data_IF_443091603719
#
_entry.id   IF_443091603719
#
_cell.length_a   1.000
_cell.length_b   1.000
_cell.length_c   1.000
_cell.angle_alpha   90.00
_cell.angle_beta   90.00
_cell.angle_gamma   90.00
#
_symmetry.space_group_name_H-M   'P 1'
#
loop_
_entity.id
_entity.type
_entity.pdbx_description
1 polymer ?
#
# COMPACT_ATOMS: atom_id res chain seq x y z
N UNK A 1 13.86 -4.84 -4.92
CA UNK A 1 13.09 -4.31 -5.80
C UNK A 1 11.76 -2.79 -5.92
N UNK A 2 11.19 -3.09 -4.85
CA UNK A 2 10.01 -1.65 -4.54
C UNK A 2 10.66 -0.43 -4.08
N UNK A 3 12.06 -0.57 -2.93
CA UNK A 3 12.66 0.38 -2.55
C UNK A 3 13.43 1.10 -3.76
N UNK A 4 14.04 0.63 -4.73
CA UNK A 4 14.07 1.22 -5.53
C UNK A 4 13.17 1.95 -6.60
N UNK A 5 12.16 1.39 -6.71
CA UNK A 5 10.81 2.33 -8.00
C UNK A 5 10.57 3.03 -6.83
N UNK A 6 10.45 2.98 -5.91
CA UNK A 6 10.08 4.59 -4.68
C UNK A 6 10.50 5.68 -5.13
N UNK A 7 12.19 5.44 -5.11
CA UNK A 7 13.44 6.05 -5.35
C UNK A 7 13.25 6.87 -6.53
N UNK A 8 13.30 6.13 -7.58
CA UNK A 8 13.08 6.76 -8.93
C UNK A 8 11.71 7.29 -9.56
N UNK A 9 10.70 6.89 -8.77
CA UNK A 9 9.43 7.53 -8.91
C UNK A 9 9.57 9.44 -8.30
N UNK A 10 10.45 9.18 -7.33
CA UNK A 10 10.49 10.34 -6.96
C UNK A 10 11.34 10.85 -7.74
N UNK A 11 12.87 10.85 -7.57
CA UNK A 11 13.94 11.28 -8.43
C UNK A 11 14.01 11.61 -9.50
N UNK A 12 13.88 10.97 -10.10
CA UNK A 12 13.63 10.21 -11.40
C UNK A 12 12.74 11.08 -12.54
N UNK A 13 11.43 10.36 -11.83
CA UNK A 13 9.83 10.86 -12.94
C UNK A 13 9.53 11.66 -12.06
N UNK A 14 9.64 12.42 -11.46
CA UNK A 14 9.29 13.39 -10.42
C UNK A 14 7.42 12.98 -10.05
N UNK A 15 7.38 11.97 -10.24
CA UNK A 15 5.82 11.54 -9.53
C UNK A 15 5.64 11.96 -8.28
N UNK A 16 4.04 12.10 -8.38
CA UNK A 16 3.80 13.00 -7.26
C UNK A 16 2.62 11.83 -6.27
N UNK A 17 1.90 10.98 -7.08
CA UNK A 17 1.56 9.39 -6.53
C UNK A 17 2.10 8.57 -7.21
N UNK A 18 2.54 7.73 -6.05
CA UNK A 18 2.71 6.15 -6.56
C UNK A 18 2.05 5.21 -6.06
N UNK A 19 1.34 4.35 -6.96
CA UNK A 19 0.36 2.98 -6.98
C UNK A 19 1.20 1.97 -7.15
N UNK A 20 1.50 1.05 -5.76
CA UNK A 20 1.78 0.04 -5.27
C UNK A 20 1.08 -1.20 -5.38
N UNK A 21 0.25 -1.71 -6.02
CA UNK A 21 -0.42 -3.43 -6.30
C UNK A 21 0.15 -4.24 -5.64
N UNK A 22 1.33 -4.30 -4.93
CA UNK A 22 2.07 -5.09 -4.46
C UNK A 22 2.44 -5.01 -2.70
N UNK A 23 3.50 -5.71 -2.51
CA UNK A 23 4.12 -5.73 -0.79
C UNK A 23 4.35 -6.72 -0.74
N UNK A 24 5.78 -6.88 0.15
CA UNK A 24 6.41 -7.79 0.83
C UNK A 24 5.94 -8.03 2.69
N UNK A 25 6.00 -9.06 3.07
CA UNK A 25 5.69 -9.51 4.81
C UNK A 25 6.23 -9.25 5.44
N UNK A 26 7.66 -8.66 4.79
CA UNK A 26 8.77 -8.02 5.71
C UNK A 26 9.02 -6.94 5.48
N UNK A 27 9.46 -5.94 7.16
CA UNK A 27 9.75 -4.54 7.20
C UNK A 27 10.91 -4.59 6.68
N UNK A 28 11.92 -3.84 6.10
CA UNK A 28 13.65 -3.69 6.12
C UNK A 28 13.38 -2.27 6.26
N UNK A 29 14.41 -1.67 7.11
CA UNK A 29 14.97 -0.79 6.49
C UNK A 29 14.85 0.04 6.14
N UNK A 30 15.52 -0.39 4.34
CA UNK A 30 15.49 0.17 3.49
C UNK A 30 14.34 0.68 2.52
N UNK A 31 12.36 -0.21 2.83
CA UNK A 31 11.54 0.26 2.52
C UNK A 31 11.37 1.01 3.12
N UNK A 32 11.32 1.07 4.41
CA UNK A 32 10.79 2.13 5.58
C UNK A 32 11.07 3.31 4.88
N UNK A 33 13.11 3.79 4.81
CA UNK A 33 13.37 4.51 4.54
C UNK A 33 12.82 5.68 2.87
N UNK A 34 12.65 4.39 1.68
CA UNK A 34 12.10 4.70 0.65
C UNK A 34 10.96 5.65 0.63
N UNK A 35 10.04 4.48 1.84
CA UNK A 35 8.31 5.35 1.83
C UNK A 35 8.36 6.28 2.55
N UNK A 36 9.15 6.92 3.52
CA UNK A 36 9.71 8.22 4.45
C UNK A 36 10.21 9.10 3.40
N UNK A 37 11.17 8.91 2.49
CA UNK A 37 11.60 9.92 1.18
C UNK A 37 10.30 10.41 0.27
N UNK A 38 9.77 9.16 -0.09
CA UNK A 38 8.45 9.69 -0.65
C UNK A 38 7.68 11.00 0.00
N UNK A 39 7.31 10.78 0.99
CA UNK A 39 6.44 11.84 2.11
C UNK A 39 7.28 12.72 2.27
N UNK A 40 8.79 13.13 3.15
CA UNK A 40 9.53 14.18 2.96
C UNK A 40 9.13 15.00 1.13
N UNK A 41 9.64 14.56 0.79
CA UNK A 41 9.04 15.29 -0.92
C UNK A 41 7.72 15.05 -1.61
N UNK A 42 6.87 15.18 -0.77
CA UNK A 42 5.07 15.58 -0.74
C UNK A 42 4.69 14.58 -2.04
N UNK A 43 5.16 13.53 -1.87
CA UNK A 43 4.88 12.61 -2.78
C UNK A 43 3.84 11.46 -1.85
N UNK A 44 2.83 11.70 -2.48
CA UNK A 44 1.77 9.74 -1.89
C UNK A 44 2.22 8.64 -2.59
N UNK A 45 1.95 7.79 -1.62
CA UNK A 45 2.19 6.22 -2.32
C UNK A 45 1.05 5.59 -1.46
N UNK A 46 0.14 5.12 -2.20
CA UNK A 46 -0.99 4.32 -2.24
C UNK A 46 -0.61 2.63 -2.18
N UNK A 47 -0.72 1.90 -1.61
CA UNK A 47 -0.21 0.46 -1.68
C UNK A 47 -1.28 -0.58 -1.10
N UNK A 48 -1.12 -1.77 -1.58
CA UNK A 48 -2.48 -2.71 -1.45
C UNK A 48 -2.33 -3.00 0.05
N UNK A 49 -3.26 -3.68 0.52
CA UNK A 49 -3.44 -4.26 2.05
C UNK A 49 -2.98 -5.63 2.19
N UNK A 50 -3.26 -6.52 1.35
CA UNK A 50 -2.68 -7.24 0.68
C UNK A 50 -3.70 -8.70 0.41
N UNK A 51 -3.52 -9.78 -0.31
CA UNK A 51 -5.17 -10.84 -0.49
C UNK A 51 -4.90 -12.15 0.25
N UNK A 52 -4.57 -12.05 1.14
CA UNK A 52 -4.23 -13.49 2.10
C UNK A 52 -6.19 -13.72 2.89
N UNK A 53 -6.77 -12.51 3.11
CA UNK A 53 -8.50 -12.58 3.86
C UNK A 53 -8.05 -12.75 5.06
N UNK A 54 -6.83 -12.26 5.95
CA UNK A 54 -6.61 -12.38 7.22
C UNK A 54 -5.61 -11.25 7.33
N UNK A 55 -5.11 -11.00 8.89
CA UNK A 55 -4.45 -9.73 9.60
C UNK A 55 -2.89 -9.69 8.87
N UNK A 56 -2.56 -10.22 7.92
CA UNK A 56 -1.40 -10.77 6.98
C UNK A 56 -1.31 -8.96 7.09
N UNK A 57 0.15 -8.52 7.39
CA UNK A 57 0.33 -7.03 6.79
C UNK A 57 1.09 -7.31 5.99
N UNK A 58 1.36 -6.36 5.04
CA UNK A 58 1.88 -6.09 4.02
C UNK A 58 2.99 -4.92 4.12
N UNK A 59 4.14 -4.66 3.30
CA UNK A 59 4.49 -3.03 3.14
C UNK A 59 4.71 -3.28 2.01
N UNK A 60 4.90 -1.76 1.32
CA UNK A 60 5.27 -0.52 2.15
C UNK A 60 3.84 0.04 2.74
N UNK A 61 2.71 -0.70 2.28
CA UNK A 61 1.15 -0.32 3.07
C UNK A 61 0.94 -0.18 4.38
N UNK A 62 2.02 -1.04 5.54
CA UNK A 62 1.81 -0.74 6.80
C UNK A 62 2.03 0.08 7.34
N UNK A 63 2.97 1.34 6.39
CA UNK A 63 3.52 2.25 6.88
C UNK A 63 3.05 3.42 7.18
N UNK A 64 3.21 4.61 8.27
CA UNK A 64 2.38 5.42 8.49
C UNK A 64 1.96 6.31 7.36
N UNK A 65 3.16 6.82 6.47
CA UNK A 65 2.94 7.71 5.62
C UNK A 65 2.44 6.79 4.06
N UNK A 66 2.39 5.75 4.06
CA UNK A 66 1.35 5.12 2.76
C UNK A 66 -0.08 5.00 3.14
N UNK A 67 -0.85 5.11 2.19
CA UNK A 67 -1.85 5.00 2.17
C UNK A 67 -2.37 3.24 1.74
N UNK A 68 -2.76 3.09 2.41
CA UNK A 68 -3.08 1.17 2.57
C UNK A 68 -4.47 0.71 2.49
N UNK A 69 -4.77 0.04 1.16
CA UNK A 69 -5.68 0.21 0.60
C UNK A 69 -6.31 -1.20 0.82
N UNK A 70 -7.50 -1.78 1.34
CA UNK A 70 -8.11 -3.06 0.96
C UNK A 70 -9.21 -3.34 0.34
N UNK A 71 -10.10 -3.85 -0.18
CA UNK A 71 -11.23 -4.10 -1.26
C UNK A 71 -12.49 -4.53 -0.46
N UNK A 72 -13.28 -4.08 -0.80
CA UNK A 72 -14.87 -3.94 -0.52
C UNK A 72 -15.94 -5.34 -0.83
N UNK A 73 -16.45 -5.87 -0.40
CA UNK A 73 -17.10 -7.25 -0.25
C UNK A 73 -18.25 -6.33 -1.46
N UNK A 74 -18.89 -7.41 -2.03
CA UNK A 74 -20.11 -6.98 -3.12
C UNK A 74 -21.23 -6.36 -2.48
N UNK A 75 -21.31 -6.51 -1.31
CA UNK A 75 -22.30 -5.29 -0.68
C UNK A 75 -21.89 -4.34 -0.20
N UNK A 76 -20.95 -3.98 -1.01
CA UNK A 76 -20.35 -2.82 -0.26
C UNK A 76 -20.17 -2.70 1.25
N UNK A 77 -20.44 -3.38 2.66
CA UNK A 77 -20.48 -3.03 3.92
C UNK A 77 -19.33 -3.70 4.68
N UNK A 78 -18.71 -4.46 3.95
CA UNK A 78 -16.54 -4.69 4.60
C UNK A 78 -16.42 -5.52 3.56
N UNK A 79 -14.59 -5.44 4.47
CA UNK A 79 -13.83 -5.93 3.24
C UNK A 79 -14.03 -7.25 2.33
N UNK A 80 -14.00 -7.49 1.31
CA UNK A 80 -13.72 -8.46 0.43
C UNK A 80 -13.12 -10.08 1.48
N UNK A 81 -13.52 -10.81 0.79
CA UNK A 81 -13.37 -12.11 1.45
C UNK A 81 -11.56 -12.30 1.28
N UNK A 82 -10.93 -11.94 0.65
CA UNK A 82 -9.48 -12.28 -0.16
C UNK A 82 -8.80 -10.97 0.89
N UNK A 83 -9.33 -9.81 1.11
CA UNK A 83 -9.10 -8.07 1.32
C UNK A 83 -8.05 -8.63 2.33
N UNK A 84 -6.83 -8.51 3.13
CA UNK A 84 -6.90 -8.57 4.52
C UNK A 84 -7.50 -7.73 5.18
N UNK A 85 -7.38 -7.65 6.51
CA UNK A 85 -7.92 -6.79 7.85
C UNK A 85 -6.72 -6.69 9.10
N UNK A 86 -5.97 -5.37 8.96
CA UNK A 86 -5.42 -5.16 9.79
C UNK A 86 -5.54 -3.97 10.42
N UNK A 87 -5.01 -3.70 11.51
CA UNK A 87 -5.37 -2.12 11.71
C UNK A 87 -4.56 -0.82 10.89
N UNK A 88 -3.56 -1.38 9.92
CA UNK A 88 -2.62 -0.19 9.29
C UNK A 88 -3.98 -0.08 7.61
N UNK A 89 -5.10 -0.93 7.24
CA UNK A 89 -5.76 -0.27 6.29
C UNK A 89 -6.76 0.64 6.42
N UNK A 90 -6.65 2.17 5.61
CA UNK A 90 -7.09 3.75 5.94
C UNK A 90 -8.35 3.46 5.14
N UNK A 91 -8.08 2.47 4.14
CA UNK A 91 -9.75 2.79 3.55
C UNK A 91 -10.14 1.06 2.40
N UNK A 92 -11.26 0.97 2.56
CA UNK A 92 -11.55 0.04 1.39
C UNK A 92 -12.10 0.56 -0.04
N UNK A 93 -12.01 -0.31 -0.98
CA UNK A 93 -12.60 0.35 -2.35
C UNK A 93 -12.88 -0.68 -3.31
N UNK A 94 -13.99 -0.32 -4.02
CA UNK A 94 -14.44 -1.44 -5.37
C UNK A 94 -13.10 -1.88 -5.88
N UNK A 95 -12.90 -3.41 -6.33
CA UNK A 95 -11.63 -4.29 -6.47
C UNK A 95 -12.29 -5.70 -7.55
N UNK A 96 -14.03 -5.66 -6.98
CA UNK A 96 -14.18 -7.49 -7.19
C UNK A 96 -15.01 -6.64 -8.92
N UNK A 97 -14.47 -7.76 -9.92
CA UNK A 97 -15.69 -7.83 -11.23
C UNK A 97 -16.97 -7.97 -10.95
N UNK A 98 -17.62 -7.24 -11.43
CA UNK A 98 -18.78 -7.90 -11.44
C UNK A 98 -20.04 -7.97 -12.74
#
# INVERSE_FOLDING_TARGET
MITQIIRDAVDVYGCRIINISSGARVDTPTLRDAAAWAEQHGVLVVSSAGNDGNDTVYYPGAFPSVLCVGTVNESKDGPALFSNRNKNVDLLVPGLNY
#
